data_IF_347766048989
#
_entry.id   IF_347766048989
#
_cell.length_a   1.000
_cell.length_b   1.000
_cell.length_c   1.000
_cell.angle_alpha   90.00
_cell.angle_beta   90.00
_cell.angle_gamma   90.00
#
_symmetry.space_group_name_H-M   'P 1'
#
loop_
_entity.id
_entity.type
_entity.pdbx_description
1 polymer ?
#
# COMPACT_ATOMS: atom_id res chain seq x y z
N UNK A 1 18.94 -3.50 -7.22
CA UNK A 1 18.17 -4.34 -6.48
C UNK A 1 18.69 -4.73 -5.26
N UNK A 2 19.64 -4.53 -4.33
CA UNK A 2 20.07 -4.95 -3.49
C UNK A 2 19.35 -5.72 -1.66
N UNK A 3 18.03 -4.94 -1.89
CA UNK A 3 17.49 -5.63 -0.48
C UNK A 3 16.33 -7.15 -1.24
N UNK A 4 16.43 -6.71 -2.31
CA UNK A 4 15.26 -7.90 -3.08
C UNK A 4 15.54 -9.26 -2.37
N UNK A 5 16.83 -9.77 -2.40
CA UNK A 5 17.12 -11.14 -1.82
C UNK A 5 17.00 -11.20 -0.41
N UNK A 6 16.97 -10.03 0.67
CA UNK A 6 16.66 -10.14 1.54
C UNK A 6 15.05 -10.03 2.29
N UNK A 7 13.99 -9.32 1.20
CA UNK A 7 12.57 -9.79 0.69
C UNK A 7 12.18 -11.32 0.34
N UNK A 8 13.19 -12.27 -0.23
CA UNK A 8 12.88 -12.99 -0.71
C UNK A 8 13.47 -14.12 -0.05
N UNK A 9 14.49 -14.38 1.38
CA UNK A 9 14.85 -14.43 2.62
C UNK A 9 13.40 -14.49 3.44
N UNK A 10 12.71 -13.74 3.63
CA UNK A 10 11.23 -13.43 4.24
C UNK A 10 10.40 -14.11 3.47
N UNK A 11 10.15 -14.27 2.65
CA UNK A 11 9.27 -15.20 2.05
C UNK A 11 9.46 -16.51 2.20
N UNK A 12 10.91 -17.31 1.79
CA UNK A 12 11.37 -18.20 1.97
C UNK A 12 10.82 -18.36 3.53
N UNK A 13 11.12 -17.44 4.79
CA UNK A 13 10.38 -18.09 6.55
C UNK A 13 9.21 -18.23 6.28
N UNK A 14 8.24 -17.43 6.19
CA UNK A 14 6.87 -17.20 6.05
C UNK A 14 6.32 -18.26 5.11
N UNK A 15 7.21 -19.08 4.07
CA UNK A 15 6.82 -20.20 3.65
C UNK A 15 6.76 -21.22 4.56
N UNK A 16 8.00 -21.41 5.25
CA UNK A 16 8.35 -22.55 6.33
C UNK A 16 7.25 -22.99 7.01
N UNK A 17 6.81 -21.37 7.94
CA UNK A 17 5.44 -21.03 9.10
C UNK A 17 4.41 -21.92 8.26
N UNK A 18 3.98 -21.29 6.97
CA UNK A 18 2.70 -21.56 6.75
C UNK A 18 2.61 -23.17 5.86
N UNK A 19 3.69 -24.25 5.40
CA UNK A 19 3.92 -25.37 5.33
C UNK A 19 4.19 -26.01 7.39
N UNK A 20 4.10 -25.49 8.10
CA UNK A 20 4.61 -26.26 9.27
C UNK A 20 5.89 -27.07 9.17
N UNK A 21 7.14 -26.65 8.38
CA UNK A 21 8.17 -27.05 7.97
C UNK A 21 9.37 -27.03 9.32
N UNK A 22 9.46 -28.05 10.05
CA UNK A 22 9.81 -27.67 11.15
C UNK A 22 11.27 -28.14 10.97
N UNK A 23 11.46 -28.96 9.72
CA UNK A 23 12.88 -29.29 10.36
C UNK A 23 13.90 -28.64 9.69
N UNK A 24 13.56 -27.19 9.10
CA UNK A 24 14.78 -25.77 9.28
C UNK A 24 15.01 -25.29 10.49
N UNK A 25 16.30 -25.15 10.82
CA UNK A 25 17.00 -25.11 11.95
C UNK A 25 16.96 -24.13 12.66
N UNK A 26 16.18 -22.86 11.97
CA UNK A 26 16.16 -21.40 12.78
C UNK A 26 14.28 -21.73 12.73
N UNK A 27 13.83 -22.96 13.01
CA UNK A 27 11.87 -22.62 12.86
C UNK A 27 11.42 -22.14 14.25
N UNK A 28 12.69 -22.65 15.18
CA UNK A 28 12.20 -22.05 16.52
C UNK A 28 12.92 -21.35 17.32
N UNK A 29 13.56 -20.24 16.55
CA UNK A 29 15.01 -19.04 16.56
C UNK A 29 13.62 -18.12 16.30
N UNK A 30 12.42 -18.24 15.15
CA UNK A 30 12.04 -17.11 14.81
C UNK A 30 10.65 -16.81 15.14
N UNK A 31 9.98 -15.38 15.44
CA UNK A 31 8.62 -15.41 15.33
C UNK A 31 7.96 -14.33 14.11
N UNK A 32 7.02 -14.71 13.85
CA UNK A 32 6.15 -14.07 13.18
C UNK A 32 5.44 -13.06 13.70
N UNK A 33 6.08 -11.54 12.95
CA UNK A 33 5.82 -10.13 13.57
C UNK A 33 4.45 -9.95 13.05
N UNK A 34 3.11 -10.29 13.67
CA UNK A 34 2.10 -9.92 13.43
C UNK A 34 1.59 -8.53 12.85
N UNK A 35 2.35 -7.35 13.65
CA UNK A 35 1.80 -6.41 13.58
C UNK A 35 2.51 -5.50 12.16
N UNK A 36 3.40 -6.48 11.41
CA UNK A 36 4.14 -6.09 9.95
C UNK A 36 2.88 -5.28 9.54
N UNK A 37 3.39 -4.56 8.48
CA UNK A 37 2.53 -3.82 7.66
C UNK A 37 2.56 -3.88 6.26
N UNK A 38 3.41 -4.95 5.74
CA UNK A 38 3.99 -5.79 4.56
C UNK A 38 3.00 -6.89 4.48
N UNK A 39 2.44 -7.04 4.75
CA UNK A 39 1.53 -9.12 4.68
C UNK A 39 1.14 -8.86 3.39
N UNK A 40 0.90 -7.41 2.45
CA UNK A 40 0.24 -8.04 1.20
C UNK A 40 1.44 -8.37 0.28
N UNK A 41 2.65 -7.79 0.51
CA UNK A 41 3.89 -7.85 -0.43
C UNK A 41 4.16 -9.94 -0.35
N UNK A 42 4.51 -9.94 1.12
CA UNK A 42 4.91 -11.41 1.64
C UNK A 42 3.94 -12.20 1.56
N UNK A 43 2.09 -12.10 1.90
CA UNK A 43 1.41 -13.10 1.30
C UNK A 43 1.29 -13.52 -0.20
N UNK A 44 1.59 -12.29 -1.26
CA UNK A 44 0.97 -12.79 -2.53
C UNK A 44 2.34 -13.68 -2.72
N UNK A 45 3.84 -13.01 -2.35
CA UNK A 45 5.33 -13.54 -2.74
C UNK A 45 5.24 -15.02 -2.12
N UNK A 46 4.10 -15.40 -0.77
CA UNK A 46 4.58 -16.98 -0.48
C UNK A 46 3.22 -17.58 -1.14
N UNK A 47 2.45 -17.34 -1.18
CA UNK A 47 1.54 -18.06 -2.26
C UNK A 47 2.06 -18.24 -3.83
N UNK A 48 2.51 -17.38 -4.10
CA UNK A 48 3.34 -18.14 -5.11
C UNK A 48 4.52 -18.89 -5.29
N UNK A 49 4.96 -18.91 -4.21
CA UNK A 49 6.24 -19.17 -3.36
C UNK A 49 5.72 -20.97 -3.45
N UNK A 50 4.13 -21.10 -3.02
CA UNK A 50 4.08 -22.33 -3.13
C UNK A 50 3.63 -23.44 -4.29
N UNK A 51 3.65 -22.82 -5.69
CA UNK A 51 3.68 -23.02 -6.76
C UNK A 51 5.04 -22.51 -7.88
N UNK A 52 5.98 -21.79 -7.76
CA UNK A 52 7.56 -21.64 -7.62
C UNK A 52 8.13 -21.25 -7.11
N UNK A 53 9.65 -21.27 -7.30
CA UNK A 53 10.51 -21.38 -6.45
C UNK A 53 10.83 -19.92 -6.00
N UNK A 54 11.12 -19.44 -4.91
CA UNK A 54 11.12 -17.92 -4.15
C UNK A 54 11.52 -16.85 -5.13
N UNK A 55 12.72 -16.96 -5.59
CA UNK A 55 13.23 -16.19 -6.52
C UNK A 55 12.25 -15.83 -7.66
N UNK A 56 11.41 -16.56 -8.31
CA UNK A 56 10.81 -16.72 -9.57
C UNK A 56 9.30 -15.80 -8.43
N UNK A 57 9.12 -16.11 -7.49
CA UNK A 57 7.71 -15.51 -7.46
C UNK A 57 7.54 -14.04 -6.73
N UNK A 58 9.03 -13.86 -6.06
CA UNK A 58 9.18 -12.28 -5.77
C UNK A 58 9.37 -11.75 -6.77
N UNK A 59 10.27 -11.80 -7.92
CA UNK A 59 10.00 -11.42 -9.41
C UNK A 59 8.70 -11.27 -9.78
N UNK A 60 7.85 -12.78 -9.80
CA UNK A 60 6.71 -12.00 -10.61
C UNK A 60 5.75 -11.01 -9.60
N UNK A 61 6.30 -10.84 -8.24
CA UNK A 61 5.38 -9.78 -7.63
C UNK A 61 5.80 -8.62 -7.93
N UNK A 62 7.44 -8.33 -8.13
CA UNK A 62 7.57 -7.14 -8.91
C UNK A 62 7.08 -6.89 -10.33
N UNK A 63 7.33 -7.64 -11.36
CA UNK A 63 6.60 -7.43 -12.26
C UNK A 63 5.31 -6.92 -12.38
N UNK A 64 4.44 -8.00 -11.39
CA UNK A 64 3.12 -7.34 -11.32
C UNK A 64 2.96 -5.61 -10.85
N UNK A 65 3.66 -5.28 -9.78
CA UNK A 65 3.66 -3.86 -9.10
C UNK A 65 3.95 -2.93 -10.33
N UNK A 66 5.05 -3.69 -11.35
CA UNK A 66 5.37 -2.62 -12.42
C UNK A 66 4.10 -2.60 -13.49
N UNK A 67 3.31 -3.51 -13.60
CA UNK A 67 2.10 -3.53 -14.12
C UNK A 67 1.61 -2.66 -13.99
N UNK A 68 1.27 -2.82 -12.39
CA UNK A 68 0.00 -2.23 -12.03
C UNK A 68 -0.33 -0.65 -11.86
N UNK A 69 1.51 -0.38 -11.54
CA UNK A 69 2.40 1.04 -11.52
C UNK A 69 1.56 1.46 -12.96
N UNK A 70 2.22 0.97 -14.23
CA UNK A 70 1.74 1.25 -14.96
C UNK A 70 0.45 1.84 -15.77
N UNK A 71 -0.79 0.75 -15.82
CA UNK A 71 -2.13 1.19 -15.03
C UNK A 71 -2.39 1.88 -15.02
N UNK A 72 -2.34 1.95 -13.59
CA UNK A 72 -2.97 3.00 -12.77
C UNK A 72 -2.38 4.33 -12.69
N UNK A 73 -0.98 4.98 -12.87
CA UNK A 73 -0.45 6.18 -13.02
C UNK A 73 -1.14 6.48 -14.88
N UNK A 74 -1.42 5.81 -15.92
CA UNK A 74 -2.18 5.69 -17.57
C UNK A 74 -3.71 6.24 -16.66
N UNK A 75 -4.16 5.80 -16.12
CA UNK A 75 -5.43 6.33 -15.44
C UNK A 75 -5.81 7.56 -14.77
N UNK A 76 -4.75 7.56 -13.77
CA UNK A 76 -4.72 8.74 -13.28
C UNK A 76 -4.16 10.20 -14.29
N UNK A 77 -3.85 10.01 -14.84
CA UNK A 77 -3.06 10.56 -15.68
C UNK A 77 -3.85 11.32 -17.03
N UNK A 78 -4.95 10.25 -17.02
CA UNK A 78 -5.56 10.79 -18.49
C UNK A 78 -7.24 11.43 -17.65
N UNK A 79 -7.19 11.28 -16.11
CA UNK A 79 -7.75 12.08 -14.97
C UNK A 79 -7.55 13.83 -14.84
N UNK A 80 -6.16 13.61 -15.25
CA UNK A 80 -5.28 14.96 -14.89
C UNK A 80 -5.07 15.99 -16.00
N UNK A 81 -5.25 15.41 -16.98
CA UNK A 81 -5.06 15.69 -18.50
C UNK A 81 -5.69 17.19 -18.91
N UNK A 82 -6.45 17.41 -18.27
CA UNK A 82 -7.28 18.47 -18.67
C UNK A 82 -7.05 20.01 -17.95
N UNK A 83 -6.12 19.73 -16.72
CA UNK A 83 -5.42 20.32 -16.24
C UNK A 83 -4.35 21.07 -16.18
N UNK A 84 -3.72 20.63 -17.24
CA UNK A 84 -2.14 20.81 -17.95
C UNK A 84 -0.98 21.02 -16.62
N UNK A 85 -1.47 19.24 -16.31
CA UNK A 85 -0.62 18.99 -14.95
C UNK A 85 0.68 18.09 -15.36
N UNK A 86 1.37 18.77 -16.49
CA UNK A 86 2.58 18.01 -16.68
C UNK A 86 3.78 17.82 -15.71
N UNK A 87 3.41 18.32 -14.40
CA UNK A 87 4.21 17.98 -13.19
C UNK A 87 4.24 16.66 -12.53
N UNK A 88 2.82 15.85 -12.88
CA UNK A 88 2.62 14.49 -12.28
C UNK A 88 3.27 13.76 -12.61
N UNK A 89 3.79 13.65 -14.30
CA UNK A 89 4.88 12.91 -14.91
C UNK A 89 6.07 12.77 -13.99
N UNK A 90 6.61 14.15 -13.40
CA UNK A 90 7.96 14.08 -13.20
C UNK A 90 7.43 13.94 -11.48
N UNK A 91 6.30 13.80 -10.74
CA UNK A 91 6.49 13.01 -9.56
C UNK A 91 6.12 11.79 -9.57
N UNK A 92 5.52 11.34 -10.40
CA UNK A 92 5.23 9.51 -10.26
C UNK A 92 6.15 8.89 -10.61
N UNK A 93 6.88 9.53 -12.25
CA UNK A 93 8.23 8.77 -12.55
C UNK A 93 9.08 8.36 -11.55
N UNK A 94 9.38 8.95 -10.51
CA UNK A 94 10.53 8.85 -9.41
C UNK A 94 10.08 7.90 -8.52
N UNK A 95 8.66 8.02 -8.02
CA UNK A 95 7.76 7.90 -7.03
C UNK A 95 8.17 6.24 -7.04
N UNK A 96 8.16 5.39 -8.05
CA UNK A 96 8.01 4.20 -8.79
C UNK A 96 9.80 3.89 -8.63
N UNK A 97 9.79 4.23 -10.23
CA UNK A 97 11.25 4.11 -11.03
C UNK A 97 12.62 4.86 -10.05
N UNK A 98 12.50 5.76 -8.58
CA UNK A 98 13.41 5.89 -7.60
C UNK A 98 14.46 5.14 -7.11
N UNK A 99 14.34 5.45 -5.74
CA UNK A 99 15.04 4.79 -4.65
C UNK A 99 14.58 3.57 -4.23
N UNK A 100 13.66 3.13 -4.42
CA UNK A 100 12.66 2.10 -4.13
C UNK A 100 13.07 0.84 -5.25
N UNK A 101 12.81 1.70 -6.28
CA UNK A 101 13.45 0.37 -7.73
C UNK A 101 14.66 0.38 -7.30
N UNK A 102 15.76 0.95 -7.35
CA UNK A 102 16.66 1.03 -7.25
C UNK A 102 17.22 -0.55 -6.47
N UNK A 103 16.52 0.17 -4.71
CA UNK A 103 17.44 -0.65 -3.90
C UNK A 103 16.46 -2.04 -3.73
N UNK A 104 15.10 -2.15 -4.09
CA UNK A 104 14.53 -3.12 -4.70
C UNK A 104 13.42 -3.59 -3.58
N UNK A 105 12.61 -2.10 -2.90
CA UNK A 105 12.11 -2.50 -1.97
C UNK A 105 10.86 -2.54 -2.51
N UNK A 106 10.22 -4.19 -2.53
CA UNK A 106 9.36 -4.99 -2.61
C UNK A 106 7.99 -4.55 -2.27
N UNK A 107 7.98 -4.11 -0.53
CA UNK A 107 6.63 -3.65 0.03
C UNK A 107 6.00 -2.30 -0.61
N UNK A 108 7.04 -1.44 -0.90
CA UNK A 108 6.94 0.06 -1.44
C UNK A 108 6.61 -0.08 -2.90
N UNK A 109 7.22 -0.44 -3.41
CA UNK A 109 7.06 -1.00 -5.16
C UNK A 109 5.51 -1.41 -5.16
N UNK A 110 5.05 -2.29 -4.67
CA UNK A 110 3.35 -2.76 -4.36
C UNK A 110 3.00 -1.95 -3.94
N UNK A 111 2.99 -1.43 -2.90
CA UNK A 111 1.99 -0.06 -2.34
C UNK A 111 2.00 1.21 -3.32
N UNK A 112 2.82 1.57 -3.91
CA UNK A 112 2.70 2.62 -5.01
C UNK A 112 1.24 2.42 -5.78
N UNK A 113 0.97 1.45 -6.68
CA UNK A 113 -0.38 1.68 -7.55
C UNK A 113 -1.18 1.33 -6.50
N UNK A 114 -1.29 0.72 -5.32
CA UNK A 114 -2.39 0.76 -4.24
C UNK A 114 -2.74 2.43 -4.09
N UNK A 115 -1.59 3.06 -3.86
CA UNK A 115 -1.59 4.56 -3.35
C UNK A 115 -2.24 5.28 -4.86
N UNK A 116 -2.07 5.31 -5.77
CA UNK A 116 -2.54 5.51 -6.84
C UNK A 116 -4.10 5.95 -6.94
N UNK A 117 -4.01 4.02 -7.13
CA UNK A 117 -5.74 3.53 -7.05
C UNK A 117 -6.66 4.25 -5.61
N UNK A 118 -5.99 4.51 -4.78
CA UNK A 118 -6.48 5.43 -3.59
C UNK A 118 -6.71 6.82 -4.06
N UNK A 119 -6.30 7.39 -4.65
CA UNK A 119 -6.21 9.01 -5.58
C UNK A 119 -7.24 8.99 -6.31
N UNK A 120 -7.01 7.73 -7.67
CA UNK A 120 -8.30 7.94 -8.21
C UNK A 120 -9.68 7.61 -7.69
N UNK A 121 -10.00 6.73 -6.27
CA UNK A 121 -11.05 6.87 -6.14
C UNK A 121 -11.84 7.74 -5.09
N UNK A 122 -10.74 8.82 -4.64
CA UNK A 122 -11.33 9.55 -3.54
C UNK A 122 -11.26 10.69 -4.55
N UNK A 123 -10.93 11.32 -6.09
CA UNK A 123 -11.14 12.41 -6.89
C UNK A 123 -12.90 11.59 -7.61
N UNK A 124 -12.75 10.34 -7.52
CA UNK A 124 -14.12 9.98 -8.07
C UNK A 124 -15.24 10.37 -7.51
N UNK A 125 -15.00 10.13 -5.61
CA UNK A 125 -15.91 10.25 -4.90
C UNK A 125 -16.07 12.27 -4.63
N UNK A 126 -15.11 12.59 -4.64
CA UNK A 126 -15.15 13.83 -4.66
C UNK A 126 -15.89 14.70 -5.93
N UNK A 127 -15.97 14.20 -7.14
CA UNK A 127 -16.29 14.68 -8.61
C UNK A 127 -18.23 13.86 -8.44
N UNK A 128 -18.34 12.59 -8.41
CA UNK A 128 -19.63 12.49 -8.37
C UNK A 128 -20.73 12.20 -7.22
N UNK A 129 -19.74 12.10 -5.54
CA UNK A 129 -20.66 12.23 -4.13
C UNK A 129 -20.96 10.57 -3.90
N UNK A 130 -20.62 9.71 -5.62
CA UNK A 130 -21.41 8.21 -5.27
C UNK A 130 -20.69 6.96 -4.27
N UNK A 131 -21.73 6.60 -3.30
CA UNK A 131 -21.22 6.29 -1.91
C UNK A 131 -20.29 4.49 -2.63
N UNK A 132 -20.21 4.25 -3.65
CA UNK A 132 -19.21 2.89 -4.59
C UNK A 132 -17.85 3.67 -4.05
N UNK A 133 -17.65 4.75 -4.30
CA UNK A 133 -16.44 5.08 -4.27
C UNK A 133 -15.56 5.49 -2.98
N UNK A 134 -16.49 6.14 -2.07
CA UNK A 134 -15.99 5.86 -0.68
C UNK A 134 -16.07 4.54 -0.15
N UNK A 135 -16.33 3.44 -0.33
CA UNK A 135 -16.47 2.07 0.16
C UNK A 135 -14.60 1.58 -0.54
N UNK A 136 -14.53 2.30 -2.23
CA UNK A 136 -13.39 1.85 -2.50
C UNK A 136 -11.96 2.69 -1.96
N UNK A 137 -12.23 4.02 -1.74
CA UNK A 137 -11.36 4.55 -0.73
C UNK A 137 -10.79 4.06 0.23
N UNK A 138 -11.60 3.29 1.23
CA UNK A 138 -11.83 2.81 2.26
C UNK A 138 -10.86 0.98 1.97
N UNK A 139 -11.44 0.89 1.07
CA UNK A 139 -10.99 -1.14 0.71
C UNK A 139 -9.31 -0.48 0.43
N UNK A 140 -9.11 0.25 -0.47
CA UNK A 140 -7.98 0.48 -1.45
C UNK A 140 -6.85 1.15 0.05
N UNK A 141 -7.43 1.97 1.29
CA UNK A 141 -6.84 2.69 2.17
C UNK A 141 -6.01 1.43 3.28
N UNK A 142 -7.18 0.36 3.20
CA UNK A 142 -6.79 -0.91 4.48
C UNK A 142 -5.84 -1.39 3.47
N UNK A 143 -6.18 -1.77 2.47
CA UNK A 143 -4.97 -2.63 1.44
C UNK A 143 -3.53 -2.12 1.33
N UNK A 144 -3.61 -0.73 1.37
CA UNK A 144 -2.28 0.23 1.42
C UNK A 144 -1.79 -0.04 2.35
N UNK A 145 -2.16 0.10 3.83
CA UNK A 145 -2.22 0.27 5.17
C UNK A 145 -1.07 -1.54 5.29
N UNK A 146 -1.90 -2.91 4.80
CA UNK A 146 -1.14 -3.38 4.78
C UNK A 146 -0.05 -4.12 3.68
N UNK A 147 0.05 -3.04 2.74
CA UNK A 147 1.06 -3.23 2.02
C UNK A 147 2.47 -1.96 2.33
N UNK A 148 1.83 -0.97 2.99
CA UNK A 148 3.42 -0.26 3.45
C UNK A 148 2.68 1.10 4.64
N UNK A 149 3.18 0.98 5.39
CA UNK A 149 2.58 2.11 6.33
C UNK A 149 3.01 3.86 6.29
N UNK A 150 4.23 3.63 5.81
CA UNK A 150 4.60 5.35 5.34
C UNK A 150 3.85 5.49 4.00
N UNK A 151 3.52 5.03 3.11
CA UNK A 151 3.04 5.00 1.67
C UNK A 151 1.68 4.84 2.30
N UNK A 152 0.90 4.48 3.16
CA UNK A 152 -0.35 4.76 3.40
C UNK A 152 -0.22 5.99 3.94
N UNK A 153 0.14 6.09 4.63
CA UNK A 153 -0.31 8.20 5.62
C UNK A 153 0.49 8.79 4.70
N UNK A 154 1.52 8.83 3.36
CA UNK A 154 1.89 9.58 2.17
C UNK A 154 0.28 9.92 1.53
N UNK A 155 0.13 8.71 0.67
CA UNK A 155 -1.19 9.18 0.23
C UNK A 155 -2.44 9.06 0.79
N UNK A 156 -3.01 8.67 1.98
CA UNK A 156 -4.19 9.39 2.98
C UNK A 156 -4.10 10.81 2.99
N UNK A 157 -2.19 11.47 3.02
CA UNK A 157 -2.08 12.84 3.11
C UNK A 157 -2.45 13.79 1.89
N UNK A 158 -2.07 13.21 0.85
CA UNK A 158 -2.40 13.53 -0.89
C UNK A 158 -4.08 13.76 -0.94
N UNK A 159 -4.46 12.59 -0.85
CA UNK A 159 -6.05 11.85 -1.10
C UNK A 159 -6.89 13.05 -0.12
N UNK A 160 -6.83 13.35 1.06
CA UNK A 160 -7.12 14.49 2.10
C UNK A 160 -6.68 15.60 1.34
N UNK A 161 -5.96 16.16 1.08
CA UNK A 161 -5.60 17.23 0.53
C UNK A 161 -6.30 17.65 -0.52
N UNK A 162 -6.45 16.70 -1.47
CA UNK A 162 -6.96 17.25 -2.70
C UNK A 162 -8.67 17.50 -2.50
N UNK A 163 -8.88 16.81 -1.40
CA UNK A 163 -10.64 16.88 -0.80
C UNK A 163 -10.63 17.95 -0.54
N UNK A 164 -9.93 18.56 0.37
CA UNK A 164 -9.94 20.08 1.10
C UNK A 164 -10.01 21.05 0.05
N UNK A 165 -8.68 20.89 -1.57
CA UNK A 165 -8.47 21.91 -2.04
C UNK A 165 -9.65 21.88 -3.21
N UNK A 166 -9.89 20.81 -3.63
CA UNK A 166 -11.11 20.54 -4.81
C UNK A 166 -11.99 20.35 -4.77
N UNK A 167 -12.70 20.74 -3.11
CA UNK A 167 -14.15 20.62 -3.01
C UNK A 167 -14.87 21.69 -2.77
N UNK A 168 -15.36 22.44 -3.70
CA UNK A 168 -16.01 23.61 -3.80
C UNK A 168 -17.47 23.81 -3.09
N UNK A 169 -18.19 22.60 -2.19
CA UNK A 169 -18.91 22.89 -1.14
C UNK A 169 -18.55 24.07 -0.10
N UNK A 170 -18.88 25.14 0.42
CA UNK A 170 -18.43 26.12 1.46
C UNK A 170 -19.45 25.99 2.64
N UNK A 171 -19.83 24.78 2.59
CA UNK A 171 -20.60 24.15 3.94
C UNK A 171 -19.49 23.74 5.02
N UNK A 172 -18.26 24.25 5.82
CA UNK A 172 -17.90 23.52 6.58
C UNK A 172 -18.03 22.31 6.76
N UNK A 173 -19.36 22.00 7.38
CA UNK A 173 -19.56 20.55 8.08
C UNK A 173 -19.99 19.92 7.12
N UNK A 174 -20.34 20.06 5.68
CA UNK A 174 -19.79 19.21 4.40
C UNK A 174 -19.16 18.77 4.15
N UNK A 175 -17.89 19.73 4.06
CA UNK A 175 -17.04 19.43 3.71
C UNK A 175 -15.92 18.78 4.41
N UNK A 176 -16.12 18.91 5.91
CA UNK A 176 -15.53 17.82 7.11
C UNK A 176 -16.31 16.27 7.40
N UNK A 177 -17.96 16.00 6.57
CA UNK A 177 -18.12 15.01 6.30
C UNK A 177 -17.60 14.14 4.93
N UNK A 178 -16.90 14.92 4.06
CA UNK A 178 -16.09 14.27 2.99
C UNK A 178 -14.68 13.38 3.62
N UNK A 179 -14.25 14.19 4.71
CA UNK A 179 -12.89 13.54 5.00
C UNK A 179 -13.08 12.35 5.96
N UNK A 180 -14.51 11.89 6.21
CA UNK A 180 -14.89 10.95 6.78
C UNK A 180 -13.99 9.07 6.59
N UNK A 181 -13.83 9.08 5.12
CA UNK A 181 -12.75 7.94 4.83
C UNK A 181 -11.45 7.89 5.68
N UNK A 182 -11.27 9.28 5.60
CA UNK A 182 -9.50 9.70 6.35
C UNK A 182 -9.80 9.35 7.60
N UNK A 183 -10.90 9.83 8.46
CA UNK A 183 -10.87 9.74 9.70
C UNK A 183 -10.84 8.67 9.87
N UNK A 184 -11.81 7.21 9.41
CA UNK A 184 -12.08 6.11 9.39
C UNK A 184 -10.78 5.39 9.15
N UNK A 185 -10.14 5.25 8.18
CA UNK A 185 -8.63 5.02 8.19
C UNK A 185 -7.36 5.28 8.99
N UNK A 186 -7.79 6.62 9.82
CA UNK A 186 -6.66 6.92 10.44
C UNK A 186 -7.17 6.20 11.84
N UNK A 187 -8.11 5.47 11.87
CA UNK A 187 -8.36 4.45 13.19
C UNK A 187 -7.52 3.13 13.40
N UNK A 188 -6.90 2.66 11.86
CA UNK A 188 -5.64 2.05 11.95
C UNK A 188 -4.75 2.41 12.43
N UNK A 189 -4.20 3.15 12.57
CA UNK A 189 -3.16 3.95 13.11
C UNK A 189 -3.01 4.02 14.45
N UNK A 190 -4.45 4.01 14.56
CA UNK A 190 -4.61 4.38 16.67
C UNK A 190 -4.41 2.98 17.06
N UNK A 191 -4.86 1.97 16.41
CA UNK A 191 -5.11 0.42 16.66
C UNK A 191 -3.74 -0.02 16.81
N UNK A 192 -2.95 0.20 15.88
CA UNK A 192 -1.48 0.20 15.69
C UNK A 192 -0.61 -0.05 17.03
N UNK A 193 -1.10 1.83 17.14
CA UNK A 193 -0.04 1.80 18.63
C UNK A 193 -0.66 1.13 19.63
N UNK A 194 -2.00 1.24 20.26
CA UNK A 194 -2.74 0.70 21.14
C UNK A 194 -2.07 -0.96 21.33
N UNK A 195 -1.86 -1.88 19.97
CA UNK A 195 -1.74 -3.13 20.28
C UNK A 195 -0.07 -3.05 20.45
N UNK A 196 0.45 -2.36 19.81
CA UNK A 196 1.90 -2.24 20.10
C UNK A 196 2.54 -1.74 21.39
N UNK A 197 1.81 -0.73 22.14
CA UNK A 197 1.20 -0.21 23.36
C UNK A 197 1.07 -1.78 24.68
N UNK A 198 0.27 -2.62 23.74
CA UNK A 198 -0.66 -3.41 24.68
C UNK A 198 0.56 -4.71 24.94
N UNK A 199 1.35 -5.27 23.41
CA UNK A 199 2.39 -5.87 23.63
C UNK A 199 3.58 -5.78 24.68
N UNK A 200 4.25 -4.51 24.62
CA UNK A 200 5.05 -3.68 25.46
C UNK A 200 5.08 -4.02 26.79
N UNK A 201 3.65 -3.70 27.01
CA UNK A 201 3.27 -3.91 28.69
C UNK A 201 3.11 -5.69 28.87
N UNK A 202 3.61 -6.50 28.14
CA UNK A 202 2.98 -7.87 28.59
C UNK A 202 4.71 -8.53 28.28
N UNK A 203 5.98 -7.92 27.88
CA UNK A 203 6.79 -8.77 27.11
C UNK A 203 7.84 -7.77 28.90
#
# INVERSE_FOLDING_TARGET
>A
MIDLPQHAGQVGVLKSFLLGDTSVTWFNDIELNYLTTYWVAYGMATLLSLVLPVNYAVNTVVGLAFLSFVLSFSVLRRMMSSKNTNILDWVLLPSFFGFAYTWGFLTFLLAIPVGILLVIQNLKLIETGYKKYFVFVILCGVLLYFSHMLVFLFFCLIASSMTIVNNQEHNARKKLKQLIPFYLLSLLIFFFFLLQLFMLMMS
#
